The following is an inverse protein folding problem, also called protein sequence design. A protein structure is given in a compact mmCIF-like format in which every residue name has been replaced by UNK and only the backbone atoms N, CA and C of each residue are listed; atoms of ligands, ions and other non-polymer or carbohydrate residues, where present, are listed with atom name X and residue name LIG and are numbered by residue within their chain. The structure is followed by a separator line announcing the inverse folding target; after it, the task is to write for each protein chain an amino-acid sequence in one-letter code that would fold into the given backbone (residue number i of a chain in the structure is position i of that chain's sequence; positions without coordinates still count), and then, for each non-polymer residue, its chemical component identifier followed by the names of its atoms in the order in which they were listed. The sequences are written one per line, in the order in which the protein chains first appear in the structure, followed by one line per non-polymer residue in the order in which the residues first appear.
data_IF_752470438790
#
_entry.id   IF_752470438790
#
_cell.length_a   1.000
_cell.length_b   1.000
_cell.length_c   1.000
_cell.angle_alpha   90.00
_cell.angle_beta   90.00
_cell.angle_gamma   90.00
#
_symmetry.space_group_name_H-M   'P 1'
#
loop_
_entity.id
_entity.type
_entity.pdbx_description
1 polymer ?
#
# COMPACT_ATOMS: atom_id res chain seq x y z
N UNK A 1 33.06 -18.35 6.89
CA UNK A 1 31.86 -17.41 6.92
C UNK A 1 30.71 -18.18 6.78
N UNK A 2 29.71 -18.73 8.53
CA UNK A 2 28.63 -19.35 8.58
C UNK A 2 27.90 -18.42 8.89
N UNK A 3 27.00 -18.32 7.67
CA UNK A 3 25.71 -16.48 7.83
C UNK A 3 24.74 -17.96 8.45
N UNK A 4 24.12 -18.03 9.74
CA UNK A 4 23.01 -18.74 10.56
C UNK A 4 21.82 -17.69 10.02
N UNK A 5 20.60 -18.47 8.83
CA UNK A 5 19.65 -18.05 8.61
C UNK A 5 18.85 -18.70 9.62
N UNK A 6 18.93 -17.78 11.09
CA UNK A 6 17.96 -18.25 12.53
C UNK A 6 17.30 -16.91 12.61
N UNK A 7 15.69 -16.93 11.67
CA UNK A 7 14.52 -16.46 11.82
C UNK A 7 13.75 -16.77 10.97
N UNK A 8 13.43 -17.73 10.63
CA UNK A 8 11.83 -18.08 10.32
C UNK A 8 10.77 -17.12 11.14
N UNK A 9 10.99 -15.80 10.51
CA UNK A 9 9.59 -15.20 10.75
C UNK A 9 8.54 -15.49 10.19
N UNK A 10 7.19 -15.58 10.96
CA UNK A 10 6.33 -15.90 10.01
C UNK A 10 6.27 -15.26 8.45
N UNK A 11 5.76 -16.24 7.72
CA UNK A 11 5.23 -15.78 6.14
C UNK A 11 3.93 -15.12 6.62
N UNK A 12 4.09 -13.58 6.49
CA UNK A 12 3.61 -12.60 6.70
C UNK A 12 2.71 -12.09 5.12
N UNK A 13 1.70 -12.68 4.86
CA UNK A 13 1.37 -12.00 3.21
C UNK A 13 0.73 -10.80 3.02
N UNK A 14 0.94 -10.16 2.88
CA UNK A 14 0.10 -8.48 2.71
C UNK A 14 -0.53 -8.14 1.98
N UNK A 15 -1.27 -7.41 2.22
CA UNK A 15 -2.31 -6.62 1.24
C UNK A 15 -1.44 -5.58 0.74
N UNK A 16 -0.85 -5.86 -0.99
CA UNK A 16 -0.32 -4.96 -1.49
C UNK A 16 -0.94 -4.15 -2.78
N UNK A 17 -0.64 -2.75 -2.98
CA UNK A 17 -1.37 -1.92 -3.88
C UNK A 17 0.00 -1.40 -4.54
N UNK A 18 -0.08 -1.36 -6.13
CA UNK A 18 0.62 -1.00 -6.83
C UNK A 18 0.08 -0.14 -8.14
N UNK A 19 0.24 1.85 -7.95
CA UNK A 19 -0.24 2.45 -8.76
C UNK A 19 0.39 2.24 -10.28
N UNK A 20 -0.36 2.77 -10.85
CA UNK A 20 -0.33 2.81 -12.05
C UNK A 20 -1.14 4.07 -13.27
N UNK A 21 -0.68 4.54 -14.33
CA UNK A 21 -1.01 5.33 -15.19
C UNK A 21 -2.65 4.77 -15.36
N UNK A 22 -3.62 5.66 -15.66
CA UNK A 22 -4.74 5.49 -16.71
C UNK A 22 -4.61 4.26 -17.82
N UNK A 23 -5.25 3.06 -17.44
CA UNK A 23 -5.22 2.22 -18.78
C UNK A 23 -4.47 1.25 -18.59
N UNK A 24 -3.64 1.14 -17.46
CA UNK A 24 -1.84 0.02 -17.85
C UNK A 24 -2.96 -0.83 -16.15
N UNK A 25 -3.84 -0.78 -15.95
CA UNK A 25 -4.33 -1.56 -14.85
C UNK A 25 -4.35 -2.98 -15.01
N UNK A 26 -4.58 -3.54 -16.58
CA UNK A 26 -5.13 -4.67 -16.76
C UNK A 26 -3.03 -5.45 -17.26
N UNK A 27 -2.25 -4.37 -17.84
CA UNK A 27 -0.84 -4.87 -17.86
C UNK A 27 -0.34 -4.91 -16.78
N UNK A 28 -0.52 -4.16 -16.20
CA UNK A 28 0.29 -3.95 -14.91
C UNK A 28 -0.40 -5.29 -13.91
N UNK A 29 -1.28 -5.61 -13.70
CA UNK A 29 -1.96 -7.30 -13.15
C UNK A 29 -1.48 -8.14 -14.25
N UNK A 30 -1.57 -8.28 -15.34
CA UNK A 30 -0.86 -9.11 -15.91
C UNK A 30 0.74 -9.76 -15.42
N UNK A 31 1.63 -8.58 -15.51
CA UNK A 31 2.94 -8.65 -14.66
C UNK A 31 3.04 -9.31 -13.51
N UNK A 32 2.47 -8.33 -12.69
CA UNK A 32 2.09 -8.82 -11.21
C UNK A 32 1.62 -10.62 -10.96
N UNK A 33 1.46 -10.98 -12.31
CA UNK A 33 0.77 -12.20 -11.85
C UNK A 33 2.18 -13.21 -12.64
N UNK A 34 2.56 -12.52 -13.52
CA UNK A 34 3.54 -13.83 -14.12
C UNK A 34 4.63 -13.64 -13.50
N UNK A 35 5.55 -14.62 -13.57
CA UNK A 35 6.55 -15.29 -13.55
C UNK A 35 7.88 -13.74 -13.75
N UNK A 36 8.76 -13.34 -12.80
CA UNK A 36 8.91 -13.88 -11.81
C UNK A 36 8.45 -13.19 -10.55
N UNK A 37 7.32 -12.71 -10.64
CA UNK A 37 6.69 -11.91 -9.32
C UNK A 37 5.41 -12.74 -8.82
N UNK A 38 4.67 -13.57 -9.87
CA UNK A 38 3.80 -14.60 -9.26
C UNK A 38 2.62 -13.94 -8.23
N UNK A 39 2.53 -13.33 -8.28
CA UNK A 39 2.03 -12.15 -6.55
C UNK A 39 0.10 -13.18 -6.83
N UNK A 40 -0.27 -13.31 -5.92
CA UNK A 40 -1.84 -13.92 -5.45
C UNK A 40 -2.77 -12.60 -5.40
N UNK A 41 -4.10 -12.79 -5.77
CA UNK A 41 -5.42 -11.94 -5.49
C UNK A 41 -5.26 -10.93 -6.39
N UNK A 42 -4.55 -11.01 -7.36
CA UNK A 42 -4.87 -9.55 -8.01
C UNK A 42 -5.83 -9.02 -8.68
N UNK A 43 -6.36 -7.67 -7.94
CA UNK A 43 -7.19 -7.24 -8.39
C UNK A 43 -7.23 -5.71 -8.94
N UNK A 44 -7.73 -5.85 -10.06
CA UNK A 44 -7.73 -4.13 -11.20
C UNK A 44 -8.18 -3.23 -10.03
N UNK A 45 -7.76 -2.17 -9.78
CA UNK A 45 -8.65 -0.84 -8.97
C UNK A 45 -8.59 0.48 -10.07
N UNK A 46 -8.64 1.22 -8.97
CA UNK A 46 -8.44 2.66 -10.05
C UNK A 46 -7.09 3.04 -9.96
N UNK A 47 -7.11 3.52 -11.01
CA UNK A 47 -5.15 3.65 -11.48
C UNK A 47 -4.05 3.04 -10.38
N UNK A 48 -4.38 1.56 -10.51
CA UNK A 48 -3.18 0.48 -9.60
C UNK A 48 -4.41 -0.92 -9.76
N UNK A 49 -3.50 -1.87 -9.33
CA UNK A 49 -3.85 -2.99 -8.67
C UNK A 49 -3.36 -3.53 -7.61
N UNK A 50 -4.30 -3.53 -6.98
CA UNK A 50 -4.35 -4.67 -5.39
C UNK A 50 -3.54 -6.28 -6.03
N UNK A 51 -3.09 -6.92 -4.42
CA UNK A 51 -2.70 -7.72 -4.85
C UNK A 51 -1.98 -8.24 -3.42
N UNK A 52 -1.36 -9.61 -3.56
CA UNK A 52 -1.08 -10.27 -2.10
C UNK A 52 0.28 -10.81 -2.31
N UNK A 53 1.23 -10.77 -1.13
CA UNK A 53 2.51 -11.95 -1.68
C UNK A 53 3.34 -11.38 -0.60
N UNK A 54 4.23 -12.55 -0.16
CA UNK A 54 5.40 -12.38 0.87
C UNK A 54 6.09 -11.30 0.47
N UNK A 55 7.71 -10.84 1.29
CA UNK A 55 8.79 -10.49 1.12
C UNK A 55 9.33 -10.49 -0.39
N UNK A 56 9.03 -11.50 -0.76
CA UNK A 56 9.84 -11.97 -1.94
C UNK A 56 9.12 -11.25 -3.46
N UNK A 57 7.34 -11.45 -3.22
CA UNK A 57 6.79 -10.95 -3.97
C UNK A 57 6.59 -9.48 -4.04
N UNK A 58 7.08 -8.87 -2.70
CA UNK A 58 7.25 -7.31 -2.34
C UNK A 58 8.38 -6.80 -3.43
N UNK A 59 9.13 -7.31 -3.33
CA UNK A 59 10.65 -7.31 -3.95
C UNK A 59 10.85 -7.44 -5.39
N UNK A 60 9.92 -8.58 -5.74
CA UNK A 60 9.88 -8.73 -6.79
C UNK A 60 8.92 -7.82 -8.03
N UNK A 61 8.09 -7.15 -7.28
CA UNK A 61 6.95 -6.17 -8.21
C UNK A 61 7.92 -5.11 -8.56
N UNK A 62 8.52 -4.86 -7.05
CA UNK A 62 9.27 -3.43 -7.29
C UNK A 62 10.52 -3.57 -8.56
N UNK A 63 10.99 -4.70 -8.57
CA UNK A 63 12.01 -5.14 -9.40
C UNK A 63 11.79 -5.32 -10.80
N UNK A 64 10.44 -6.20 -11.18
CA UNK A 64 10.12 -6.59 -12.37
C UNK A 64 8.69 -5.84 -13.49
N UNK A 65 8.55 -4.86 -12.12
CA UNK A 65 7.07 -4.39 -13.32
C UNK A 65 7.95 -3.07 -13.27
N UNK A 66 7.41 -2.95 -15.12
CA UNK A 66 7.61 -2.07 -15.84
C UNK A 66 6.82 -0.61 -16.48
N UNK A 67 4.97 -0.99 -15.55
CA UNK A 67 3.91 -0.02 -15.54
C UNK A 67 3.60 0.39 -14.15
N UNK A 68 3.92 -0.14 -12.97
CA UNK A 68 3.74 0.05 -11.34
C UNK A 68 4.42 1.57 -11.76
N UNK A 69 4.19 2.70 -10.82
CA UNK A 69 4.61 3.73 -10.43
C UNK A 69 5.36 3.79 -9.16
N UNK A 70 4.78 3.57 -8.44
CA UNK A 70 4.90 3.17 -6.83
C UNK A 70 3.72 1.35 -6.42
N UNK A 71 5.05 0.40 -5.70
CA UNK A 71 4.71 -0.59 -4.80
C UNK A 71 4.33 0.02 -3.15
N UNK A 72 3.14 -0.66 -2.70
CA UNK A 72 2.68 -0.07 -1.33
C UNK A 72 2.57 -1.21 -0.36
N UNK A 73 2.68 -1.20 1.03
CA UNK A 73 2.07 -2.30 1.45
C UNK A 73 0.85 -1.72 2.65
N UNK A 74 -0.18 -1.93 2.68
CA UNK A 74 -1.33 -1.71 3.27
C UNK A 74 -0.87 -1.89 5.05
N UNK A 75 -0.79 -1.02 5.75
CA UNK A 75 -0.14 -1.07 7.54
C UNK A 75 -1.65 -1.75 8.35
N UNK A 76 -2.85 -0.59 7.71
CA UNK A 76 -3.84 -0.93 8.87
C UNK A 76 -4.41 0.24 8.17
N UNK A 77 -5.66 -0.39 8.59
CA UNK A 77 -7.22 0.47 8.22
C UNK A 77 -7.83 0.62 9.38
N UNK A 78 -8.70 1.92 9.58
CA UNK A 78 -9.47 2.10 10.27
C UNK A 78 -10.46 2.88 10.74
N UNK A 79 -11.83 2.41 10.72
CA UNK A 79 -12.93 2.85 10.70
C UNK A 79 -13.56 4.30 11.94
N UNK A 80 -14.84 4.72 11.11
CA UNK A 80 -15.15 5.60 12.11
C UNK A 80 -13.55 7.07 12.50
N UNK A 81 -13.09 7.04 12.15
CA UNK A 81 -12.56 8.57 11.71
C UNK A 81 -12.50 9.75 11.61
N UNK A 82 -13.04 10.40 12.42
CA UNK A 82 -14.00 11.78 12.29
C UNK A 82 -13.38 13.23 12.82
N UNK A 83 -12.42 13.20 13.81
CA UNK A 83 -11.54 14.08 14.64
C UNK A 83 -9.87 13.77 14.38
N UNK A 84 -9.05 14.97 14.59
CA UNK A 84 -8.09 15.15 14.66
C UNK A 84 -7.77 14.00 16.05
N UNK A 85 -7.95 13.80 17.24
CA UNK A 85 -8.00 12.88 18.06
C UNK A 85 -7.81 11.32 18.05
N UNK A 86 -9.30 11.10 17.19
CA UNK A 86 -9.58 9.69 16.51
C UNK A 86 -8.71 9.35 15.67
N UNK A 87 -8.14 10.32 14.62
CA UNK A 87 -6.76 10.01 13.44
C UNK A 87 -6.12 9.59 14.50
N UNK A 88 -5.45 10.30 15.52
CA UNK A 88 -4.55 9.98 16.34
C UNK A 88 -4.40 9.07 16.65
N UNK A 89 -4.99 8.61 17.67
CA UNK A 89 -5.14 7.48 18.49
C UNK A 89 -5.53 5.73 17.10
N UNK A 90 -6.03 6.00 16.17
CA UNK A 90 -6.67 4.91 14.95
C UNK A 90 -4.73 4.91 14.32
N UNK A 91 -3.92 5.66 14.31
CA UNK A 91 -2.63 5.58 13.79
C UNK A 91 -1.72 5.09 14.81
N UNK A 92 -2.14 5.23 16.10
CA UNK A 92 -1.33 4.74 17.23
C UNK A 92 -1.69 3.74 17.38
N UNK A 93 -2.62 2.82 17.40
CA UNK A 93 -3.36 1.48 17.66
C UNK A 93 -3.25 0.71 16.91
N UNK A 94 -3.32 0.76 15.82
CA UNK A 94 -4.07 0.17 14.52
C UNK A 94 -2.53 -0.16 13.58
N UNK A 95 -1.65 0.44 13.60
CA UNK A 95 -0.34 0.60 13.04
C UNK A 95 0.96 -0.20 13.66
N UNK A 96 1.21 -1.11 13.34
CA UNK A 96 2.41 -2.25 14.16
C UNK A 96 3.61 -1.37 13.50
N UNK A 97 4.09 -0.26 14.11
CA UNK A 97 5.40 0.68 13.84
C UNK A 97 6.46 -0.27 14.26
N UNK A 98 6.28 -1.12 15.85
CA UNK A 98 7.36 -1.64 15.90
C UNK A 98 8.26 -2.90 14.77
N UNK A 99 7.27 -3.27 13.74
CA UNK A 99 7.34 -4.41 12.56
C UNK A 99 8.02 -3.33 11.90
N UNK A 100 7.59 -1.86 11.14
CA UNK A 100 7.73 -1.29 10.53
C UNK A 100 9.37 -0.60 10.48
N UNK A 101 9.45 -0.80 11.15
CA UNK A 101 11.36 0.29 11.86
C UNK A 101 12.02 -1.12 12.55
N UNK A 102 13.07 -1.23 11.77
CA UNK A 102 14.21 -2.05 11.61
C UNK A 102 15.36 -1.07 12.99
N UNK A 103 14.84 0.11 13.09
CA UNK A 103 16.00 1.24 14.34
C UNK A 103 15.79 2.23 14.61
N UNK A 104 15.59 3.05 16.18
CA UNK A 104 15.89 3.73 16.39
C UNK A 104 16.27 4.76 15.39
N UNK A 105 17.36 4.70 14.18
CA UNK A 105 17.42 5.86 13.89
C UNK A 105 16.78 6.61 12.40
N UNK A 106 16.01 4.74 11.78
CA UNK A 106 15.40 5.15 11.06
C UNK A 106 14.26 6.57 10.43
N UNK A 107 14.30 7.31 9.88
CA UNK A 107 13.64 8.61 9.62
C UNK A 107 12.43 7.62 8.70
N UNK A 108 11.24 8.71 8.80
CA UNK A 108 10.17 8.71 8.24
C UNK A 108 9.61 10.10 7.31
N UNK A 109 8.78 9.87 6.42
CA UNK A 109 7.83 10.78 5.70
C UNK A 109 6.72 10.91 5.72
N UNK A 110 5.59 11.35 6.11
CA UNK A 110 3.94 11.42 5.98
C UNK A 110 3.36 11.98 4.60
N UNK A 111 3.05 11.67 3.60
CA UNK A 111 2.49 12.06 2.82
C UNK A 111 0.86 11.29 3.24
N UNK A 112 -0.09 12.61 3.43
CA UNK A 112 -1.47 12.50 3.45
C UNK A 112 -2.02 12.84 2.31
N UNK A 113 -2.91 11.89 1.59
CA UNK A 113 -4.30 11.98 0.71
C UNK A 113 -4.98 12.31 1.79
N UNK A 114 -5.90 13.31 1.23
CA UNK A 114 -7.10 13.18 1.87
C UNK A 114 -8.38 13.34 0.73
N UNK A 115 -8.92 11.92 1.04
CA UNK A 115 -10.34 11.87 0.07
C UNK A 115 -11.09 13.08 0.65
N UNK A 116 -11.98 13.76 0.04
CA UNK A 116 -12.54 15.04 0.25
C UNK A 116 -14.34 14.70 0.12
N UNK A 117 -15.30 13.21 0.29
CA UNK A 117 -15.98 13.26 0.95
C UNK A 117 -17.08 14.15 1.13
N UNK A 118 -16.16 14.86 2.34
CA UNK A 118 -16.66 16.34 2.94
C UNK A 118 -16.45 17.30 2.12
N UNK A 119 -15.52 17.28 1.41
CA UNK A 119 -15.54 19.05 0.75
C UNK A 119 -16.69 18.87 -0.74
N UNK A 120 -17.24 17.97 -0.89
CA UNK A 120 -18.22 18.03 -2.22
C UNK A 120 -19.53 18.77 -1.15
N UNK A 121 -19.34 18.94 0.43
CA UNK A 121 -21.00 19.14 0.82
C UNK A 121 -20.31 21.15 0.62
N UNK A 122 -19.43 21.70 0.84
CA UNK A 122 -18.97 22.93 0.83
C UNK A 122 -18.28 23.23 -0.51
N UNK A 123 -18.86 22.81 -2.06
CA UNK A 123 -18.80 22.95 -3.21
C UNK A 123 -17.25 23.45 -3.48
N UNK A 124 -16.28 22.57 -3.15
CA UNK A 124 -14.89 23.20 -3.46
C UNK A 124 -14.44 21.84 -4.01
N UNK A 125 -14.95 21.29 -4.94
CA UNK A 125 -14.12 20.34 -5.47
C UNK A 125 -13.21 20.83 -6.85
N UNK A 126 -12.00 20.76 -6.96
CA UNK A 126 -11.23 21.08 -8.28
C UNK A 126 -11.04 19.69 -8.94
N UNK A 127 -10.80 20.24 -10.54
CA UNK A 127 -10.26 19.09 -11.03
C UNK A 127 -8.74 18.83 -10.38
N UNK A 128 -8.43 17.37 -10.45
CA UNK A 128 -7.55 17.21 -9.57
C UNK A 128 -7.03 16.30 -8.12
N UNK A 129 -8.59 16.40 -7.68
CA UNK A 129 -9.37 15.60 -6.32
C UNK A 129 -8.84 14.25 -6.63
N UNK A 130 -7.69 13.54 -6.41
CA UNK A 130 -7.44 11.92 -6.32
C UNK A 130 -8.06 11.17 -4.94
N UNK A 131 -9.61 11.07 -4.99
CA UNK A 131 -10.16 10.07 -4.28
C UNK A 131 -9.30 9.16 -4.10
N UNK A 132 -8.61 8.02 -3.07
CA UNK A 132 -8.36 7.36 -3.02
C UNK A 132 -9.62 6.87 -2.11
N UNK A 133 -10.32 5.57 -3.29
CA UNK A 133 -11.36 4.85 -3.05
C UNK A 133 -10.31 3.29 -2.50
N UNK A 134 -9.56 3.15 -2.53
CA UNK A 134 -8.62 1.87 -2.45
C UNK A 134 -8.73 1.78 -0.97
N UNK A 135 -9.65 2.63 0.11
CA UNK A 135 -9.38 2.88 1.27
C UNK A 135 -10.38 1.56 1.80
N UNK A 136 -11.40 1.61 1.11
CA UNK A 136 -12.76 1.01 1.90
C UNK A 136 -13.80 2.06 2.50
#
# INVERSE_FOLDING_TARGET
MHLSLSSLSAVHTPTLFASCLRGLEPVLAAELRASPTCATDVREGHLGVHFSGDASVQAKAVLWSRSALRVMELLAVADGVSSQPSLYEAVRSEVPWEDVFASDSQTLSVQAVLSLDRAASRGRARPGDWVCEACG
#
